data_IF_879950686034
#
_entry.id   IF_879950686034
#
_cell.length_a   1.000
_cell.length_b   1.000
_cell.length_c   1.000
_cell.angle_alpha   90.00
_cell.angle_beta   90.00
_cell.angle_gamma   90.00
#
_symmetry.space_group_name_H-M   'P 1'
#
loop_
_entity.id
_entity.type
_entity.pdbx_description
1 polymer ?
#
# COMPACT_ATOMS: atom_id res chain seq x y z
N UNK A 1 23.48 9.84 -12.45
CA UNK A 1 22.51 10.42 -13.29
C UNK A 1 21.91 8.94 -13.30
N UNK A 2 20.18 8.43 -12.73
CA UNK A 2 19.61 7.73 -12.70
C UNK A 2 18.64 7.82 -13.98
N UNK A 3 18.25 7.79 -15.04
CA UNK A 3 16.80 7.49 -15.25
C UNK A 3 16.09 6.51 -15.29
N UNK A 4 14.79 7.36 -14.67
CA UNK A 4 13.56 6.87 -14.37
C UNK A 4 12.50 7.10 -15.67
N UNK A 5 12.62 5.75 -15.99
CA UNK A 5 11.56 5.22 -16.55
C UNK A 5 10.13 4.67 -16.04
N UNK A 6 9.03 5.11 -16.47
CA UNK A 6 7.87 4.99 -15.95
C UNK A 6 7.45 3.34 -15.52
N UNK A 7 6.94 2.98 -14.02
CA UNK A 7 6.66 1.79 -13.83
C UNK A 7 7.42 0.91 -13.19
N UNK A 8 8.24 1.41 -12.58
CA UNK A 8 9.06 0.53 -11.52
C UNK A 8 9.09 0.85 -10.17
N UNK A 9 8.56 -0.31 -9.39
CA UNK A 9 8.98 -0.05 -7.74
C UNK A 9 10.50 -0.23 -7.17
N UNK A 10 10.71 0.59 -6.15
CA UNK A 10 12.23 1.09 -5.99
C UNK A 10 12.38 -0.37 -5.40
N UNK A 11 13.29 -1.37 -5.74
CA UNK A 11 13.97 -2.09 -5.03
C UNK A 11 14.95 -1.75 -4.04
N UNK A 12 14.61 -1.71 -2.51
CA UNK A 12 15.37 -1.38 -1.78
C UNK A 12 16.10 -3.40 -1.26
N UNK A 13 17.21 -3.32 -0.77
CA UNK A 13 17.79 -4.47 -0.68
C UNK A 13 17.01 -5.43 0.35
N UNK A 14 15.95 -5.99 -0.12
CA UNK A 14 14.84 -7.03 1.40
C UNK A 14 14.14 -7.35 -0.04
N UNK A 15 13.61 -9.06 0.24
CA UNK A 15 13.10 -9.43 -0.67
C UNK A 15 11.73 -9.18 -0.83
N UNK A 16 10.71 -8.31 -1.99
CA UNK A 16 9.91 -8.52 -1.97
C UNK A 16 9.15 -9.45 -2.62
N UNK A 17 8.24 -10.51 -2.07
CA UNK A 17 7.33 -11.37 -2.08
C UNK A 17 6.30 -10.56 -2.61
N UNK A 18 5.96 -10.60 -3.63
CA UNK A 18 4.73 -10.30 -4.87
C UNK A 18 3.81 -11.86 -4.85
N UNK A 19 2.54 -11.60 -4.65
CA UNK A 19 1.62 -13.02 -4.54
C UNK A 19 1.90 -13.75 -6.01
N UNK A 20 2.20 -13.09 -6.87
CA UNK A 20 2.38 -13.69 -8.27
C UNK A 20 3.69 -13.16 -9.35
N UNK A 21 4.33 -14.34 -10.04
CA UNK A 21 5.15 -14.83 -10.23
C UNK A 21 6.56 -14.06 -10.05
N UNK A 22 7.40 -15.22 -9.29
CA UNK A 22 8.88 -14.47 -9.17
C UNK A 22 9.28 -14.48 -10.54
N UNK A 23 9.15 -13.16 -11.16
CA UNK A 23 9.82 -13.26 -12.51
C UNK A 23 11.63 -12.35 -12.06
N UNK A 24 12.00 -13.14 -11.93
CA UNK A 24 13.74 -12.80 -11.98
C UNK A 24 14.56 -11.65 -12.33
N UNK A 25 14.95 -11.52 -11.15
CA UNK A 25 16.38 -10.70 -10.85
C UNK A 25 17.50 -11.05 -10.17
N UNK A 26 18.43 -11.90 -11.06
CA UNK A 26 19.92 -11.97 -10.85
C UNK A 26 20.36 -13.08 -9.06
N UNK A 27 20.38 -13.62 -8.94
CA UNK A 27 20.88 -14.44 -8.45
C UNK A 27 22.28 -14.23 -8.83
N UNK A 28 22.94 -13.37 -8.13
CA UNK A 28 24.28 -13.17 -8.09
C UNK A 28 25.14 -13.73 -6.78
N UNK A 29 25.55 -15.23 -7.15
CA UNK A 29 26.31 -16.43 -5.66
C UNK A 29 27.16 -15.04 -5.14
N UNK A 30 27.05 -14.92 -3.96
CA UNK A 30 27.94 -14.25 -2.94
C UNK A 30 29.01 -15.79 -2.18
N UNK A 31 29.76 -15.45 -3.07
CA UNK A 31 31.39 -16.89 -2.80
C UNK A 31 31.20 -16.36 -1.41
N UNK A 32 31.40 -16.98 -0.35
CA UNK A 32 32.10 -17.24 1.08
C UNK A 32 33.09 -16.45 1.31
N UNK A 33 33.38 -15.37 1.76
CA UNK A 33 34.86 -15.04 2.51
C UNK A 33 34.50 -14.21 3.74
N UNK A 34 35.39 -14.83 4.42
CA UNK A 34 35.32 -14.38 5.96
C UNK A 34 35.41 -12.98 6.38
N UNK A 35 34.43 -12.92 7.62
CA UNK A 35 34.74 -12.19 9.15
C UNK A 35 35.13 -10.48 8.75
N UNK A 36 33.90 -10.20 9.39
CA UNK A 36 34.24 -8.38 9.51
C UNK A 36 32.71 -8.53 10.72
N UNK A 37 33.02 -7.58 11.23
CA UNK A 37 32.35 -7.41 12.55
C UNK A 37 30.48 -6.84 12.11
N UNK A 38 30.04 -7.22 13.29
CA UNK A 38 28.43 -6.63 13.63
C UNK A 38 28.49 -5.17 13.74
N UNK A 39 28.60 -4.49 12.85
CA UNK A 39 28.01 -3.14 12.75
C UNK A 39 26.53 -3.02 12.61
N UNK A 40 25.71 -3.46 14.04
CA UNK A 40 24.69 -3.03 14.85
C UNK A 40 23.49 -2.16 13.75
N UNK A 41 23.33 -3.05 12.64
CA UNK A 41 22.26 -2.75 11.38
C UNK A 41 20.99 -1.60 12.43
N UNK A 42 21.42 -0.42 12.17
CA UNK A 42 20.24 0.69 12.52
C UNK A 42 18.58 -0.34 12.04
N UNK A 43 18.14 0.15 13.28
CA UNK A 43 17.01 -0.34 13.12
C UNK A 43 15.69 0.60 12.83
N UNK A 44 15.57 0.12 11.25
CA UNK A 44 14.65 0.98 10.41
C UNK A 44 13.56 0.38 10.55
N UNK A 45 12.70 1.35 11.87
CA UNK A 45 11.33 1.35 11.95
C UNK A 45 10.09 0.96 10.76
N UNK A 46 10.40 0.22 9.58
CA UNK A 46 9.66 0.10 8.49
C UNK A 46 8.36 -0.89 9.48
N UNK A 47 7.27 -0.41 8.59
CA UNK A 47 5.72 -1.60 8.84
C UNK A 47 6.32 -3.59 8.34
N UNK A 48 7.71 -3.71 8.12
CA UNK A 48 8.15 -4.79 7.59
C UNK A 48 8.03 -6.07 8.72
N UNK A 49 7.71 -7.37 8.58
CA UNK A 49 8.12 -8.19 8.83
C UNK A 49 9.73 -8.39 9.58
N UNK A 50 10.49 -8.71 9.98
CA UNK A 50 11.97 -9.46 10.10
C UNK A 50 11.30 -11.25 10.66
N UNK A 51 12.27 -12.00 9.10
CA UNK A 51 12.01 -13.27 9.52
C UNK A 51 12.48 -13.57 11.05
N UNK A 52 11.85 -14.87 11.90
CA UNK A 52 12.37 -14.59 12.99
C UNK A 52 13.25 -16.12 13.20
N UNK A 53 13.13 -17.19 12.14
CA UNK A 53 13.44 -18.41 11.73
C UNK A 53 13.99 -18.53 10.13
N UNK A 54 14.97 -19.13 9.58
CA UNK A 54 14.85 -19.53 8.42
C UNK A 54 13.64 -20.37 8.08
N UNK A 55 12.97 -20.00 7.10
CA UNK A 55 11.98 -20.49 6.22
C UNK A 55 12.14 -20.63 4.82
N UNK A 56 10.81 -21.14 4.13
CA UNK A 56 10.44 -22.06 2.82
C UNK A 56 9.00 -20.64 2.56
N UNK A 57 9.36 -19.82 1.99
CA UNK A 57 8.07 -19.44 1.36
C UNK A 57 7.70 -20.08 -0.01
N UNK A 58 6.53 -20.14 -0.83
CA UNK A 58 6.67 -20.67 -2.00
C UNK A 58 7.56 -20.91 -3.38
N UNK A 59 8.72 -22.05 -2.40
CA UNK A 59 9.94 -22.33 -2.88
C UNK A 59 11.72 -21.70 -2.40
N UNK A 60 10.68 -20.27 -2.20
CA UNK A 60 12.65 -19.18 -1.99
C UNK A 60 12.76 -19.65 -0.42
N UNK A 61 14.21 -19.99 -0.15
CA UNK A 61 14.47 -19.83 1.25
C UNK A 61 14.90 -18.47 1.76
N UNK A 62 14.43 -18.22 2.54
CA UNK A 62 14.43 -16.93 3.33
C UNK A 62 15.01 -17.07 4.83
N UNK A 63 16.14 -16.34 4.89
CA UNK A 63 17.10 -16.55 6.02
C UNK A 63 16.46 -15.59 6.89
N UNK A 64 16.58 -16.10 8.07
CA UNK A 64 16.42 -15.25 9.60
C UNK A 64 17.11 -13.83 9.79
N UNK A 65 16.64 -12.78 9.97
CA UNK A 65 16.43 -11.57 10.03
C UNK A 65 16.05 -10.90 8.50
N UNK A 66 15.85 -11.70 7.83
CA UNK A 66 15.38 -11.01 6.20
C UNK A 66 14.39 -10.44 6.62
N UNK A 67 14.38 -8.57 5.85
CA UNK A 67 13.06 -7.87 6.35
C UNK A 67 12.19 -8.22 4.98
N UNK A 68 11.09 -8.22 5.55
CA UNK A 68 9.82 -8.78 4.45
C UNK A 68 8.79 -7.90 4.48
N UNK A 69 8.24 -7.36 3.08
CA UNK A 69 7.69 -6.00 3.06
C UNK A 69 6.37 -6.83 2.23
N UNK A 70 5.67 -6.70 2.70
CA UNK A 70 4.05 -6.89 2.48
C UNK A 70 3.78 -5.58 1.09
N UNK A 71 3.65 -6.04 -0.11
CA UNK A 71 3.36 -4.88 -1.09
C UNK A 71 1.69 -5.10 -1.06
N UNK A 72 1.17 -4.15 -0.14
CA UNK A 72 -0.04 -4.05 -0.41
C UNK A 72 -0.41 -3.08 -1.36
N UNK A 73 0.01 -2.46 -1.69
CA UNK A 73 -0.31 -1.41 -2.88
C UNK A 73 -0.56 -2.14 -4.21
N UNK A 74 0.24 -3.10 -4.13
CA UNK A 74 0.18 -4.14 -5.61
C UNK A 74 -0.77 -4.91 -5.36
N UNK A 75 -1.19 -5.25 -4.27
CA UNK A 75 -2.25 -6.51 -3.59
C UNK A 75 -3.91 -5.91 -4.36
N UNK A 76 -3.47 -4.21 -3.50
CA UNK A 76 -5.33 -3.48 -4.03
C UNK A 76 -5.55 -3.53 -5.18
N UNK A 77 -4.72 -3.79 -6.53
CA UNK A 77 -4.44 -3.42 -7.64
C UNK A 77 -4.12 -4.17 -8.79
N UNK A 78 -4.33 -5.82 -8.25
CA UNK A 78 -4.15 -7.00 -9.06
C UNK A 78 -5.13 -7.46 -9.61
N UNK A 79 -5.08 -7.20 -11.18
CA UNK A 79 -6.49 -7.72 -12.26
C UNK A 79 -6.84 -8.78 -11.61
N UNK A 80 -6.20 -9.94 -11.34
CA UNK A 80 -5.92 -10.94 -10.96
C UNK A 80 -7.72 -10.89 -9.83
N UNK A 81 -7.49 -10.56 -8.70
CA UNK A 81 -8.22 -9.87 -7.57
C UNK A 81 -9.66 -9.59 -7.91
N UNK A 82 -8.80 -8.34 -9.00
CA UNK A 82 -10.19 -7.14 -9.38
C UNK A 82 -10.65 -6.61 -10.87
N UNK A 83 -11.83 -6.89 -10.85
CA UNK A 83 -11.72 -6.03 -12.41
C UNK A 83 -12.23 -5.11 -12.12
N UNK A 84 -11.22 -4.37 -13.45
CA UNK A 84 -10.90 -3.01 -13.28
C UNK A 84 -10.28 -2.24 -12.29
N UNK A 85 -9.08 -3.30 -11.90
CA UNK A 85 -8.65 -2.53 -10.37
C UNK A 85 -7.82 -1.39 -10.64
N UNK A 86 -7.67 -0.61 -11.76
CA UNK A 86 -7.11 0.82 -11.50
C UNK A 86 -8.32 1.66 -11.65
N UNK A 87 -9.83 1.34 -11.62
CA UNK A 87 -10.99 2.49 -11.52
C UNK A 87 -11.99 1.73 -10.18
N UNK A 88 -11.92 3.47 -9.72
CA UNK A 88 -12.24 3.81 -8.34
C UNK A 88 -14.09 3.43 -9.05
N UNK A 89 -14.53 2.04 -7.86
CA UNK A 89 -15.90 2.03 -8.06
C UNK A 89 -16.09 0.82 -6.93
N UNK A 90 -16.80 1.80 -6.08
CA UNK A 90 -17.48 1.33 -4.87
C UNK A 90 -18.02 0.05 -4.75
N UNK A 91 -19.30 0.01 -5.52
CA UNK A 91 -20.09 -0.59 -5.84
C UNK A 91 -20.03 -2.38 -6.26
N UNK A 92 -18.24 -1.80 -5.94
CA UNK A 92 -17.54 -3.58 -5.94
C UNK A 92 -17.80 -4.06 -5.01
N UNK A 93 -17.95 -3.40 -3.67
CA UNK A 93 -18.12 -3.93 -2.17
C UNK A 93 -19.89 -4.23 -1.89
N UNK A 94 -20.61 -3.85 -2.76
CA UNK A 94 -22.26 -4.25 -2.58
C UNK A 94 -22.42 -5.95 -2.02
N UNK A 95 -22.77 -6.20 -1.26
CA UNK A 95 -23.32 -7.52 -1.35
C UNK A 95 -22.47 -8.27 -1.60
N UNK A 96 -20.97 -8.04 -1.40
CA UNK A 96 -19.76 -9.20 -0.89
C UNK A 96 -19.00 -9.03 0.18
N UNK A 97 -19.31 -10.20 0.65
CA UNK A 97 -19.08 -10.54 2.42
C UNK A 97 -16.73 -10.20 2.79
N UNK A 98 -16.64 -9.48 1.92
CA UNK A 98 -15.08 -9.36 1.65
C UNK A 98 -14.51 -7.93 3.03
N UNK A 99 -14.04 -8.00 3.62
CA UNK A 99 -14.02 -6.59 4.68
C UNK A 99 -12.16 -6.60 4.91
N UNK A 100 -11.86 -5.54 5.39
CA UNK A 100 -10.58 -4.67 5.38
C UNK A 100 -9.96 -5.29 7.08
N UNK A 101 -11.11 -6.06 7.61
CA UNK A 101 -10.12 -6.85 9.11
C UNK A 101 -8.99 -8.11 8.72
N UNK A 102 -8.64 -7.55 7.57
CA UNK A 102 -7.14 -8.38 7.65
C UNK A 102 -7.91 -9.90 7.38
N UNK A 103 -8.83 -10.55 7.42
CA UNK A 103 -9.07 -12.26 6.51
C UNK A 103 -9.11 -12.48 5.28
N UNK A 104 -9.38 -11.36 4.36
CA UNK A 104 -9.62 -11.03 2.96
C UNK A 104 -7.69 -10.56 2.34
N UNK A 105 -6.97 -11.48 2.08
CA UNK A 105 -5.90 -11.21 1.37
C UNK A 105 -5.90 -10.34 0.48
N UNK A 106 -6.90 -10.30 -0.71
CA UNK A 106 -7.36 -9.24 -1.77
C UNK A 106 -7.55 -7.93 -1.04
N UNK A 107 -7.55 -7.25 0.19
CA UNK A 107 -7.84 -6.58 0.58
C UNK A 107 -7.46 -6.00 2.18
N UNK A 108 -6.31 -5.63 2.17
CA UNK A 108 -5.53 -5.89 3.51
C UNK A 108 -4.87 -4.18 3.88
N UNK A 109 -5.36 -3.33 3.88
CA UNK A 109 -4.91 -2.41 3.99
C UNK A 109 -4.48 -1.77 5.37
N UNK A 110 -4.68 -2.49 6.55
CA UNK A 110 -4.46 -2.61 7.79
C UNK A 110 -3.75 -3.63 8.32
N UNK A 111 -3.27 -4.56 7.22
CA UNK A 111 -2.09 -5.77 7.15
C UNK A 111 -2.99 -7.13 8.11
N UNK A 112 -2.60 -7.79 8.11
CA UNK A 112 -3.19 -9.27 8.85
C UNK A 112 -2.19 -10.16 9.49
N UNK A 113 -2.85 -11.13 10.88
CA UNK A 113 -1.75 -12.24 11.67
C UNK A 113 -1.86 -11.12 12.91
N UNK A 114 -0.54 -11.47 13.23
CA UNK A 114 -0.67 -11.39 14.75
C UNK A 114 -0.15 -9.28 15.11
N UNK A 115 0.30 -8.70 14.04
CA UNK A 115 1.02 -7.54 13.68
C UNK A 115 -0.11 -6.44 13.02
N UNK A 116 -1.58 -6.95 12.87
CA UNK A 116 -2.45 -6.42 12.41
C UNK A 116 -2.66 -4.84 13.01
N UNK A 117 -2.91 -3.92 12.56
CA UNK A 117 -2.98 -2.82 13.01
C UNK A 117 -4.45 -2.84 13.93
N UNK A 118 -3.71 -2.61 15.51
CA UNK A 118 -5.09 -2.46 16.85
C UNK A 118 -5.69 -1.01 16.54
N UNK A 119 -5.62 -0.59 15.46
CA UNK A 119 -6.11 0.67 15.47
C UNK A 119 -7.47 0.86 14.39
N UNK A 120 -7.61 -0.79 13.73
CA UNK A 120 -8.35 -0.69 12.89
C UNK A 120 -10.23 -0.12 12.97
N UNK A 121 -10.82 -0.39 14.38
CA UNK A 121 -12.03 0.09 14.48
C UNK A 121 -12.11 1.64 15.10
N UNK A 122 -10.86 2.22 15.30
CA UNK A 122 -10.91 3.44 15.42
C UNK A 122 -11.17 4.25 14.01
N UNK A 123 -9.95 3.62 13.19
CA UNK A 123 -9.69 4.49 12.01
C UNK A 123 -10.65 4.26 10.66
N UNK A 124 -11.77 3.34 10.94
CA UNK A 124 -12.80 3.30 10.10
C UNK A 124 -13.98 4.16 10.81
N UNK A 125 -14.29 4.13 11.80
CA UNK A 125 -15.10 5.45 12.39
C UNK A 125 -14.72 6.41 12.03
N UNK A 126 -13.37 6.59 12.41
CA UNK A 126 -13.24 8.43 11.82
C UNK A 126 -13.21 8.70 10.48
N UNK A 127 -12.73 8.14 10.12
CA UNK A 127 -12.56 8.08 7.85
C UNK A 127 -14.39 7.79 7.66
N UNK A 128 -15.10 6.92 8.32
CA UNK A 128 -16.75 6.99 7.91
C UNK A 128 -17.24 8.01 8.65
N UNK A 129 -16.96 8.90 9.58
CA UNK A 129 -17.69 9.82 10.18
C UNK A 129 -17.59 10.79 9.08
N UNK A 130 -15.92 11.07 9.43
CA UNK A 130 -15.72 12.76 8.40
C UNK A 130 -15.67 12.67 7.05
N UNK A 131 -16.04 11.69 6.47
CA UNK A 131 -16.62 11.51 5.05
C UNK A 131 -18.13 11.36 4.88
N UNK A 132 -18.64 11.13 6.17
CA UNK A 132 -20.54 11.36 5.89
C UNK A 132 -20.76 12.74 6.09
N UNK A 133 -19.46 13.28 7.04
CA UNK A 133 -19.84 14.76 7.35
C UNK A 133 -19.87 15.66 6.37
N UNK A 134 -18.80 15.33 5.58
CA UNK A 134 -18.17 16.19 4.35
C UNK A 134 -19.37 16.21 3.45
N UNK A 135 -19.84 14.51 3.19
CA UNK A 135 -20.72 14.90 1.24
C UNK A 135 -21.48 15.48 2.14
N UNK A 136 -22.44 14.91 3.46
CA UNK A 136 -23.67 15.49 3.77
C UNK A 136 -24.15 17.19 4.11
N UNK A 137 -22.96 17.43 4.74
CA UNK A 137 -22.68 18.81 4.96
C UNK A 137 -22.86 19.97 3.70
N UNK A 138 -21.46 19.45 2.76
CA UNK A 138 -21.17 20.07 1.51
C UNK A 138 -21.34 20.01 0.30
N UNK A 139 -21.86 20.89 -0.64
CA UNK A 139 -21.18 20.23 -2.44
C UNK A 139 -20.00 21.05 -2.95
N UNK A 140 -19.71 20.25 -3.33
CA UNK A 140 -17.43 20.43 -3.66
C UNK A 140 -17.54 20.59 -5.11
N UNK A 141 -16.87 21.49 -5.11
CA UNK A 141 -16.44 22.54 -6.99
C UNK A 141 -14.67 22.45 -6.68
N UNK A 142 -14.19 22.51 -7.85
CA UNK A 142 -13.02 22.58 -8.52
C UNK A 142 -12.83 24.02 -8.34
N UNK A 143 -11.41 24.27 -8.03
CA UNK A 143 -10.99 26.00 -8.11
C UNK A 143 -11.21 26.24 -9.91
N UNK A 144 -11.65 27.14 -10.25
CA UNK A 144 -10.93 27.52 -11.93
C UNK A 144 -11.62 26.71 -12.55
N UNK A 145 -12.81 26.09 -12.33
CA UNK A 145 -13.52 25.60 -13.55
C UNK A 145 -13.13 24.20 -14.09
N UNK A 146 -12.15 23.48 -13.41
CA UNK A 146 -11.11 22.89 -13.41
C UNK A 146 -12.28 21.38 -13.53
N UNK A 147 -11.96 20.34 -14.82
CA UNK A 147 -12.46 19.16 -15.08
C UNK A 147 -11.99 18.37 -14.43
N UNK A 148 -12.58 16.83 -13.03
CA UNK A 148 -12.35 16.26 -12.86
C UNK A 148 -11.17 14.87 -13.60
N UNK A 149 -11.03 15.19 -14.57
CA UNK A 149 -9.82 14.83 -15.30
C UNK A 149 -8.77 15.26 -15.15
N UNK A 150 -8.49 16.52 -15.04
CA UNK A 150 -7.44 17.51 -14.90
C UNK A 150 -6.72 17.36 -13.40
N UNK A 151 -7.10 16.45 -12.72
CA UNK A 151 -6.86 15.80 -11.68
C UNK A 151 -5.41 15.92 -11.33
N UNK A 152 -4.35 16.33 -11.01
CA UNK A 152 -3.01 15.27 -10.62
C UNK A 152 -3.16 14.41 -9.54
N UNK A 153 -3.85 13.01 -9.77
CA UNK A 153 -3.54 11.86 -9.28
C UNK A 153 -2.50 10.95 -8.90
N UNK A 154 -1.53 11.41 -9.00
CA UNK A 154 0.48 10.92 -9.03
C UNK A 154 0.13 11.11 -7.17
N UNK A 155 0.88 10.32 -7.20
CA UNK A 155 1.26 9.69 -5.45
C UNK A 155 2.63 10.09 -5.24
N UNK A 156 2.90 10.09 -3.81
CA UNK A 156 4.41 10.18 -3.02
C UNK A 156 4.59 9.44 -2.52
N UNK A 157 5.72 9.01 -2.96
CA UNK A 157 6.29 7.13 -2.50
C UNK A 157 6.89 7.54 -0.49
N UNK A 158 6.07 6.47 -0.07
CA UNK A 158 6.77 6.79 1.71
C UNK A 158 5.48 6.28 2.20
N UNK A 159 5.80 6.00 3.56
CA UNK A 159 5.55 5.07 4.71
C UNK A 159 3.83 5.12 4.28
N UNK A 160 3.22 6.43 4.50
CA UNK A 160 1.78 6.66 3.59
C UNK A 160 2.15 7.14 1.98
N UNK A 161 1.03 6.73 1.52
CA UNK A 161 0.99 7.29 0.16
C UNK A 161 0.14 8.67 -0.30
N UNK A 162 0.24 9.37 0.13
CA UNK A 162 -0.77 10.45 -0.31
C UNK A 162 -0.38 11.03 -1.69
N UNK A 163 -1.47 12.00 -2.35
CA UNK A 163 -1.17 12.91 -3.17
C UNK A 163 -0.09 13.31 -3.59
N UNK A 164 0.97 13.66 -4.50
CA UNK A 164 1.96 14.42 -4.68
C UNK A 164 1.76 15.99 -4.64
N UNK A 165 0.34 16.33 -5.17
CA UNK A 165 -0.15 17.87 -4.94
C UNK A 165 -1.42 17.49 -4.17
N UNK A 166 -1.46 19.01 -3.93
CA UNK A 166 -2.75 18.60 -2.45
C UNK A 166 -4.48 19.00 -3.24
N UNK A 167 -5.42 18.21 -3.16
CA UNK A 167 -6.53 18.49 -3.24
C UNK A 167 -6.88 19.98 -3.16
N UNK A 168 -7.10 20.82 -3.93
CA UNK A 168 -7.94 22.02 -3.55
C UNK A 168 -9.24 22.01 -4.30
N UNK A 169 -10.01 22.22 -3.32
CA UNK A 169 -11.92 22.09 -3.66
C UNK A 169 -12.67 23.25 -2.52
N UNK A 170 -13.72 24.06 -3.27
CA UNK A 170 -14.28 24.76 -2.81
C UNK A 170 -15.30 24.24 -2.31
N UNK A 171 -15.58 24.49 -0.66
CA UNK A 171 -16.86 23.91 -0.43
C UNK A 171 -18.05 24.53 -0.33
N UNK A 172 -19.54 24.46 -0.57
CA UNK A 172 -20.57 25.52 -0.27
C UNK A 172 -21.58 24.32 0.45
N UNK A 173 -22.37 25.49 1.14
CA UNK A 173 -23.49 24.60 2.14
C UNK A 173 -24.84 24.27 1.51
N UNK A 174 -24.72 22.63 1.51
CA UNK A 174 -25.77 22.10 1.09
C UNK A 174 -27.20 21.97 1.67
N UNK A 175 -27.37 22.24 2.73
CA UNK A 175 -28.33 22.04 3.34
C UNK A 175 -29.27 23.35 3.91
N UNK A 176 -28.60 24.32 2.81
CA UNK A 176 -28.78 25.82 3.02
C UNK A 176 -29.51 26.48 1.78
N UNK A 177 -30.18 25.66 0.79
CA UNK A 177 -30.94 25.95 -0.39
C UNK A 177 -32.15 25.95 -0.24
#
# INVERSE_FOLDING_TARGET
MANCLAGHACSFNGHIINNDRVGTLGTHEASTSNEESPKRARRCSGLGEDAIEDCTANGFHIQKASHVIINVWAIGRDPRAWTDAERFIPERFVGINIDVRGNHFELIPFGSGRRRCPGIQLGLTVVQLMVAQLVHCFDWELPNSMLPNELDMSEEFGLTVPRAKHLLAIPSYRLHK
#
